data_IF_588323030602
#
_entry.id   IF_588323030602
#
_cell.length_a   1.000
_cell.length_b   1.000
_cell.length_c   1.000
_cell.angle_alpha   90.00
_cell.angle_beta   90.00
_cell.angle_gamma   90.00
#
_symmetry.space_group_name_H-M   'P 1'
#
loop_
_entity.id
_entity.type
_entity.pdbx_description
1 polymer ?
#
# COMPACT_ATOMS: atom_id res chain seq x y z
N UNK A 1 10.96 14.99 12.32
CA UNK A 1 10.00 14.63 11.48
C UNK A 1 8.89 13.84 12.15
N UNK A 2 7.42 13.91 12.11
CA UNK A 2 6.21 13.68 12.68
C UNK A 2 6.03 12.11 12.34
N UNK A 3 5.94 11.22 12.93
CA UNK A 3 5.74 9.92 12.29
C UNK A 3 4.15 10.14 11.56
N UNK A 4 3.82 9.61 10.30
CA UNK A 4 2.32 9.64 9.58
C UNK A 4 1.61 8.40 10.37
N UNK A 5 1.77 7.79 11.33
CA UNK A 5 1.14 7.05 11.50
C UNK A 5 -0.31 6.90 11.81
N UNK A 6 -0.75 7.89 12.13
CA UNK A 6 -2.78 8.79 12.34
C UNK A 6 -3.25 9.15 10.67
N UNK A 7 -2.02 9.02 9.89
CA UNK A 7 -2.55 10.08 8.84
C UNK A 7 -3.37 8.99 7.61
N UNK A 8 -4.63 9.01 7.55
CA UNK A 8 -5.33 8.10 6.02
C UNK A 8 -5.73 9.72 5.07
N UNK A 9 -4.99 9.24 3.99
CA UNK A 9 -5.26 10.20 2.85
C UNK A 9 -6.57 9.76 2.11
N UNK A 10 -7.63 9.79 2.23
CA UNK A 10 -8.46 8.95 1.06
C UNK A 10 -7.86 9.70 -0.54
N UNK A 11 -8.32 8.57 -0.96
CA UNK A 11 -7.89 8.87 -2.71
C UNK A 11 -9.17 8.03 -3.88
N UNK A 12 -10.12 9.35 -3.60
CA UNK A 12 -11.10 9.81 -4.45
C UNK A 12 -11.58 8.84 -5.98
N UNK A 13 -10.62 9.04 -6.50
CA UNK A 13 -10.19 9.02 -7.83
C UNK A 13 -8.85 8.38 -8.17
N UNK A 14 -8.99 6.99 -7.66
CA UNK A 14 -7.75 6.54 -7.92
C UNK A 14 -7.13 5.78 -8.85
N UNK A 15 -7.63 6.89 -10.06
CA UNK A 15 -6.88 6.74 -11.79
C UNK A 15 -6.15 8.10 -11.54
N UNK A 16 -6.04 8.93 -10.75
CA UNK A 16 -5.31 10.45 -10.90
C UNK A 16 -4.35 9.94 -9.58
N UNK A 17 -3.02 10.33 -9.71
CA UNK A 17 -2.02 10.88 -9.05
C UNK A 17 -1.99 11.50 -7.51
N UNK A 18 -2.39 10.90 -6.55
CA UNK A 18 -2.23 11.29 -4.96
C UNK A 18 -1.26 12.26 -4.19
N UNK A 19 -1.40 13.45 -4.04
CA UNK A 19 0.00 14.17 -3.19
C UNK A 19 -0.37 13.30 -1.95
N UNK A 20 0.75 13.18 -1.16
CA UNK A 20 1.03 12.51 -0.72
C UNK A 20 1.97 13.86 0.90
N UNK A 21 0.76 13.40 2.03
CA UNK A 21 1.04 14.94 3.21
C UNK A 21 2.68 14.82 3.09
N UNK A 22 3.09 16.13 4.35
CA UNK A 22 4.58 15.86 4.72
C UNK A 22 5.13 15.93 3.56
N UNK A 23 5.57 16.23 2.28
CA UNK A 23 6.27 15.86 0.96
C UNK A 23 6.71 14.91 0.95
N UNK A 24 6.05 14.18 1.15
CA UNK A 24 6.26 12.61 0.84
C UNK A 24 6.10 11.99 -0.69
N UNK A 25 5.97 13.01 -1.43
CA UNK A 25 5.77 13.16 -2.95
C UNK A 25 4.28 12.40 -3.44
N UNK A 26 3.98 12.01 -4.70
CA UNK A 26 2.78 10.87 -5.21
C UNK A 26 2.76 9.97 -5.45
N UNK A 27 1.66 9.24 -5.34
CA UNK A 27 1.39 8.08 -5.78
C UNK A 27 0.32 7.75 -6.71
N UNK A 28 0.29 6.75 -7.68
CA UNK A 28 -0.64 6.39 -8.34
C UNK A 28 -0.41 4.97 -9.30
N UNK A 29 -2.14 4.69 -9.30
CA UNK A 29 -1.69 3.44 -10.00
C UNK A 29 -1.82 3.48 -11.33
N UNK A 30 -0.94 2.53 -11.81
CA UNK A 30 -0.77 2.48 -13.31
C UNK A 30 -0.78 1.10 -14.24
N UNK A 31 -1.69 0.73 -15.43
CA UNK A 31 -1.76 0.01 -15.41
C UNK A 31 -0.59 -1.38 -15.87
N UNK A 32 -1.17 -2.75 -15.53
CA UNK A 32 -0.24 -3.58 -15.97
C UNK A 32 0.71 -4.15 -14.68
N UNK A 33 0.02 -4.31 -14.08
CA UNK A 33 0.50 -4.41 -12.29
C UNK A 33 0.44 -6.24 -11.71
N UNK A 34 0.11 -6.41 -10.14
CA UNK A 34 -0.36 -7.71 -9.73
C UNK A 34 -1.50 -6.97 -8.65
N UNK A 35 -1.84 -5.60 -8.98
CA UNK A 35 -3.11 -5.44 -7.72
C UNK A 35 -4.34 -5.21 -8.78
N UNK A 36 -4.88 -6.18 -7.58
CA UNK A 36 -6.36 -6.23 -8.41
C UNK A 36 -6.88 -4.36 -8.59
N UNK A 37 -7.90 -4.27 -9.07
CA UNK A 37 -8.54 -2.69 -9.11
C UNK A 37 -9.77 -2.57 -7.91
N UNK A 38 -9.60 -1.90 -7.76
CA UNK A 38 -10.62 -1.64 -6.22
C UNK A 38 -11.97 -1.90 -6.59
N UNK A 39 -12.65 -2.43 -6.24
CA UNK A 39 -14.41 -3.07 -6.33
C UNK A 39 -15.23 -0.97 -6.21
N UNK A 40 -16.15 -1.06 -6.96
CA UNK A 40 -16.89 -0.51 -6.82
C UNK A 40 -17.02 0.56 -5.29
N UNK A 41 -17.52 -0.83 -4.11
CA UNK A 41 -18.05 0.06 -3.24
C UNK A 41 -16.72 -0.05 -2.02
N UNK A 42 -15.28 -0.01 -2.62
CA UNK A 42 -14.58 -0.22 -2.09
C UNK A 42 -13.66 1.47 -2.19
N UNK A 43 -13.81 2.19 -0.86
CA UNK A 43 -13.31 3.22 -0.80
C UNK A 43 -11.36 3.51 -0.74
N UNK A 44 -10.72 3.80 -2.06
CA UNK A 44 -9.61 3.86 -2.06
C UNK A 44 -8.77 4.40 -0.75
N UNK A 45 -8.17 4.44 0.11
CA UNK A 45 -7.33 5.18 1.22
C UNK A 45 -5.15 4.82 1.05
N UNK A 46 -4.53 6.01 0.98
CA UNK A 46 -3.42 5.49 1.62
C UNK A 46 -2.96 5.98 3.19
N UNK A 47 -2.70 4.83 3.55
CA UNK A 47 -1.97 4.64 5.48
C UNK A 47 -0.64 4.54 5.67
N UNK A 48 -0.33 5.34 6.53
CA UNK A 48 1.26 4.64 7.16
C UNK A 48 1.36 3.44 8.18
N UNK A 49 0.34 2.98 8.66
CA UNK A 49 0.27 2.21 9.36
C UNK A 49 -1.00 1.01 8.87
N UNK A 50 -0.34 -0.33 9.35
CA UNK A 50 -1.92 -1.64 9.13
C UNK A 50 -1.58 -2.44 10.58
N UNK A 51 -2.76 -2.58 11.34
CA UNK A 51 -2.72 -3.24 12.58
C UNK A 51 -3.16 -5.23 11.46
N UNK A 52 -2.86 -5.97 12.85
CA UNK A 52 -3.10 -7.43 12.61
C UNK A 52 -2.41 -8.23 11.66
N UNK A 53 -2.13 -9.41 10.91
CA UNK A 53 -1.31 -9.86 10.23
C UNK A 53 -1.86 -10.24 8.98
N UNK A 54 -0.27 -9.72 8.29
CA UNK A 54 -0.79 -9.73 6.66
C UNK A 54 -0.66 -10.53 5.92
N UNK A 55 -0.64 -11.22 4.97
CA UNK A 55 -0.58 -12.31 3.70
C UNK A 55 -0.22 -11.90 2.57
N UNK A 56 1.06 -11.69 2.55
CA UNK A 56 1.76 -11.04 1.23
C UNK A 56 2.21 -12.51 0.45
N UNK A 57 2.31 -12.15 -0.79
CA UNK A 57 2.15 -13.16 -1.97
C UNK A 57 3.76 -13.82 -1.95
N UNK A 58 4.15 -14.73 -2.47
CA UNK A 58 5.12 -15.23 -2.58
C UNK A 58 5.43 -15.65 -1.04
N UNK A 59 4.73 -16.01 -0.18
CA UNK A 59 4.89 -16.06 1.18
C UNK A 59 4.05 -17.13 1.97
N UNK A 60 4.58 -17.96 2.69
CA UNK A 60 3.71 -19.03 3.36
C UNK A 60 3.47 -18.07 5.16
N UNK A 61 2.01 -18.10 5.46
CA UNK A 61 2.37 -17.71 6.74
C UNK A 61 1.63 -16.56 6.63
N UNK A 62 1.24 -16.09 7.98
CA UNK A 62 0.68 -14.57 7.95
C UNK A 62 1.92 -13.91 9.15
N UNK A 63 2.29 -12.59 8.73
CA UNK A 63 3.36 -11.80 9.35
C UNK A 63 2.76 -10.70 10.16
N UNK A 64 2.76 -10.03 11.69
CA UNK A 64 2.82 -8.12 11.51
C UNK A 64 3.40 -7.65 10.48
N UNK A 65 3.39 -6.70 9.87
CA UNK A 65 3.84 -5.07 9.20
C UNK A 65 5.44 -4.93 9.80
N UNK A 66 5.32 -4.53 11.09
CA UNK A 66 6.98 -4.70 11.58
C UNK A 66 7.97 -5.91 10.98
N UNK A 67 7.44 -7.13 11.17
CA UNK A 67 8.50 -8.13 10.45
C UNK A 67 8.30 -8.40 9.25
N UNK A 68 7.30 -7.90 8.39
CA UNK A 68 7.86 -7.83 7.02
C UNK A 68 8.64 -6.61 6.61
N UNK A 69 8.62 -5.67 7.57
CA UNK A 69 9.57 -4.77 7.25
C UNK A 69 11.00 -4.99 7.44
N UNK A 70 11.08 -5.59 8.65
CA UNK A 70 12.66 -6.12 9.01
C UNK A 70 13.10 -7.27 8.03
N UNK A 71 12.42 -8.05 7.40
CA UNK A 71 12.47 -8.85 6.47
C UNK A 71 12.71 -8.46 4.93
N UNK A 72 12.14 -7.40 4.51
CA UNK A 72 12.35 -6.80 3.86
C UNK A 72 13.40 -5.85 3.73
N UNK A 73 14.28 -5.69 5.19
CA UNK A 73 15.25 -4.59 5.42
C UNK A 73 15.19 -3.11 5.37
N UNK A 74 13.81 -2.62 5.45
CA UNK A 74 13.33 -1.35 5.13
C UNK A 74 13.89 -0.61 6.38
N UNK A 75 13.91 0.57 6.13
CA UNK A 75 14.86 1.53 7.29
C UNK A 75 13.54 1.78 8.31
N UNK A 76 13.92 1.80 9.90
CA UNK A 76 12.91 2.46 10.80
C UNK A 76 12.27 3.53 9.91
N UNK A 77 13.16 4.70 9.40
CA UNK A 77 12.58 6.07 9.01
C UNK A 77 11.86 6.18 7.78
N UNK A 78 11.83 4.90 7.32
CA UNK A 78 11.09 4.83 6.20
C UNK A 78 9.89 4.01 5.89
N UNK A 79 9.80 3.38 7.12
CA UNK A 79 8.88 2.44 7.55
C UNK A 79 7.45 3.14 8.03
N UNK A 80 7.36 4.33 8.30
CA UNK A 80 6.18 5.16 9.12
C UNK A 80 6.05 6.19 8.05
N UNK A 81 6.95 5.98 6.42
CA UNK A 81 6.62 7.10 5.44
C UNK A 81 6.70 6.53 4.33
N UNK A 82 6.74 4.99 4.26
CA UNK A 82 6.16 4.12 3.34
C UNK A 82 4.75 4.14 3.09
N UNK A 83 4.01 4.79 1.66
CA UNK A 83 2.52 4.33 1.61
C UNK A 83 2.22 3.22 1.43
N UNK A 84 0.98 2.94 2.64
CA UNK A 84 0.20 1.78 1.95
C UNK A 84 -1.00 2.02 1.88
N UNK A 85 -1.30 1.03 0.76
CA UNK A 85 -2.53 1.09 0.13
C UNK A 85 -3.75 0.10 0.09
N UNK A 86 -4.96 0.78 0.78
CA UNK A 86 -6.17 0.13 1.34
C UNK A 86 -6.98 0.36 0.29
N UNK A 87 -8.02 -0.58 0.36
CA UNK A 87 -9.17 -1.04 -0.31
C UNK A 87 -10.01 -0.84 1.18
N UNK A 88 -10.97 -0.04 1.36
CA UNK A 88 -11.81 -0.17 2.73
C UNK A 88 -10.97 -0.15 3.69
N UNK A 89 -10.87 -1.22 4.55
CA UNK A 89 -10.29 -1.50 5.24
C UNK A 89 -9.16 -2.85 5.29
N UNK A 90 -9.33 -2.98 4.25
CA UNK A 90 -7.94 -4.10 3.44
C UNK A 90 -6.59 -3.46 3.42
N UNK A 91 -5.46 -3.71 3.57
CA UNK A 91 -4.33 -3.50 2.97
C UNK A 91 -4.09 -4.41 2.01
N UNK A 92 -3.91 -3.74 0.95
CA UNK A 92 -3.60 -3.93 -0.52
C UNK A 92 -2.19 -4.63 -0.83
N UNK A 93 -1.36 -3.46 -0.97
CA UNK A 93 -0.08 -3.00 -0.91
C UNK A 93 0.62 -2.73 0.16
N UNK A 94 2.06 -2.76 -0.09
CA UNK A 94 3.26 -1.25 0.37
C UNK A 94 3.65 -1.13 -1.08
N UNK A 95 3.89 0.39 -1.28
CA UNK A 95 4.53 0.97 -2.40
C UNK A 95 5.62 0.39 -2.88
N UNK A 96 6.49 -0.04 -3.81
CA UNK A 96 7.24 -0.45 -4.00
C UNK A 96 7.95 -2.09 -3.21
N UNK A 97 7.51 -2.82 -1.74
CA UNK A 97 8.01 -3.46 -1.02
C UNK A 97 6.92 -4.79 -1.55
N UNK A 98 5.67 -4.96 -1.33
CA UNK A 98 5.25 -6.05 -1.50
C UNK A 98 3.30 -5.51 -1.65
N UNK A 99 2.82 -6.85 -1.85
CA UNK A 99 1.76 -6.70 -2.62
C UNK A 99 0.88 -8.25 -1.46
N UNK A 100 0.00 -7.61 -0.90
CA UNK A 100 -0.84 -8.64 0.00
C UNK A 100 -1.82 -9.83 -0.82
N UNK A 101 -2.26 -10.74 -0.12
CA UNK A 101 -2.89 -11.76 -0.95
C UNK A 101 -3.97 -11.04 -1.44
N UNK A 102 -4.91 -10.44 -0.23
CA UNK A 102 -5.79 -9.50 -0.80
C UNK A 102 -5.48 -8.49 -1.88
N UNK A 103 -4.64 -8.27 -2.03
CA UNK A 103 -4.57 -6.87 -3.30
C UNK A 103 -3.76 -7.49 -4.50
N UNK A 104 -3.76 -9.27 -4.37
CA UNK A 104 -3.29 -9.83 -5.67
C UNK A 104 -3.98 -9.99 -7.04
N UNK A 105 -3.71 -9.28 -8.20
CA UNK A 105 -4.38 -9.81 -9.37
C UNK A 105 -4.63 -11.12 -9.99
N UNK A 106 -6.06 -11.65 -9.99
CA UNK A 106 -6.19 -13.17 -10.83
C UNK A 106 -6.09 -12.87 -11.74
N UNK A 107 -6.11 -11.37 -12.78
CA UNK A 107 -5.65 -11.74 -14.14
C UNK A 107 -4.52 -10.88 -14.55
N UNK A 108 -4.25 -10.70 -15.88
CA UNK A 108 -3.51 -9.73 -16.72
C UNK A 108 -3.99 -7.88 -16.67
N UNK A 109 -5.12 -7.89 -15.78
CA UNK A 109 -5.34 -6.40 -16.31
C UNK A 109 -5.16 -5.74 -14.97
N UNK A 110 -4.41 -5.91 -13.86
CA UNK A 110 -4.29 -5.49 -12.64
C UNK A 110 -3.57 -3.84 -12.86
N UNK A 111 -3.21 -3.55 -11.84
CA UNK A 111 -2.27 -2.36 -11.38
C UNK A 111 -1.40 -2.25 -10.75
N UNK A 112 -0.65 -1.27 -10.84
CA UNK A 112 0.98 -1.23 -9.99
C UNK A 112 0.86 0.18 -9.02
N UNK A 113 0.98 -0.05 -8.08
CA UNK A 113 1.30 1.32 -7.33
C UNK A 113 2.73 1.35 -7.26
N UNK A 114 2.49 2.63 -7.53
CA UNK A 114 4.27 3.78 -8.12
C UNK A 114 3.87 4.45 -6.94
N UNK A 115 5.30 5.16 -6.03
CA UNK A 115 5.50 6.06 -5.80
C UNK A 115 6.77 6.98 -5.98
N UNK A 116 6.22 8.27 -6.34
CA UNK A 116 7.38 9.07 -7.03
C UNK A 116 7.67 10.08 -5.26
N UNK A 117 8.54 9.40 -4.59
CA UNK A 117 8.73 10.07 -3.61
C UNK A 117 10.38 11.87 -4.17
#
# INVERSE_FOLDING_TARGET
MAGQHETTVAWPVWQTPLALPAGLGTVQLVPGGELRRPREEESVSIRFKAPGVLHIVGRNGGRKLKKIWQEQGIPPWRRDTTPLLFYGETLIAAAGVFVTREGAAEDKEGVSLVWHA
#
